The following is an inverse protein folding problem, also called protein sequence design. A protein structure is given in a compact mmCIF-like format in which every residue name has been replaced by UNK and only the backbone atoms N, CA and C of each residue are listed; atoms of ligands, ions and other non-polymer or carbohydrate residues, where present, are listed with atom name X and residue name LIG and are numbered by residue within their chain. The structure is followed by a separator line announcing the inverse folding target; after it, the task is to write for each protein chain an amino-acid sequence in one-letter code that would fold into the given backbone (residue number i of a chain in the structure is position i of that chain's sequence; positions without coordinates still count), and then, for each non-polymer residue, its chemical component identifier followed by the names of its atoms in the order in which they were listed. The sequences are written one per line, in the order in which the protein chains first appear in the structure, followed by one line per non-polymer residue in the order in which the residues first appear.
data_IF_176492754063
#
_entry.id   IF_176492754063
#
_cell.length_a   1.000
_cell.length_b   1.000
_cell.length_c   1.000
_cell.angle_alpha   90.00
_cell.angle_beta   90.00
_cell.angle_gamma   90.00
#
_symmetry.space_group_name_H-M   'P 1'
#
loop_
_entity.id
_entity.type
_entity.pdbx_description
1 polymer ?
#
# COMPACT_ATOMS: atom_id res chain seq x y z
N UNK A 1 -32.65 45.15 50.08
CA UNK A 1 -31.45 45.07 48.96
C UNK A 1 -31.10 43.43 49.02
N UNK A 2 -31.68 43.41 47.30
CA UNK A 2 -31.28 41.55 46.76
C UNK A 2 -30.31 41.80 46.08
N UNK A 3 -28.82 41.32 46.71
CA UNK A 3 -27.70 41.68 45.89
C UNK A 3 -27.33 40.30 45.63
N UNK A 4 -27.61 40.08 44.13
CA UNK A 4 -26.46 39.47 43.02
C UNK A 4 -26.13 38.18 43.43
N UNK A 5 -27.29 37.19 43.92
CA UNK A 5 -27.11 35.90 44.36
C UNK A 5 -27.30 34.81 42.77
N UNK A 6 -27.26 34.93 41.80
CA UNK A 6 -27.53 34.16 40.70
C UNK A 6 -26.34 34.85 39.27
N UNK A 7 -25.92 35.49 39.77
CA UNK A 7 -24.50 36.46 38.84
C UNK A 7 -23.45 34.48 38.60
N UNK A 8 -23.19 34.13 40.14
CA UNK A 8 -22.33 32.76 39.64
C UNK A 8 -22.95 32.10 39.65
N UNK A 9 -24.63 31.57 39.87
CA UNK A 9 -24.79 30.47 39.26
C UNK A 9 -25.16 30.57 37.11
N UNK A 10 -24.90 31.48 37.16
CA UNK A 10 -25.17 32.09 35.55
C UNK A 10 -23.97 31.64 34.92
N UNK A 11 -22.88 31.96 35.59
CA UNK A 11 -21.39 32.12 35.21
C UNK A 11 -20.91 30.25 35.36
N UNK A 12 -21.42 29.84 36.20
CA UNK A 12 -21.13 27.67 36.08
C UNK A 12 -21.91 27.82 35.09
N UNK A 13 -23.30 28.20 34.65
CA UNK A 13 -24.02 26.99 33.43
C UNK A 13 -22.93 27.71 32.42
N UNK A 14 -22.55 29.28 32.33
CA UNK A 14 -21.63 29.60 31.03
C UNK A 14 -20.51 28.59 30.57
N UNK A 15 -20.14 28.54 32.20
CA UNK A 15 -18.77 27.42 31.76
C UNK A 15 -18.67 26.20 31.34
N UNK A 16 -20.20 25.53 32.00
CA UNK A 16 -20.78 24.23 31.83
C UNK A 16 -21.16 23.76 30.00
N UNK A 17 -21.26 24.83 29.33
CA UNK A 17 -21.68 24.72 27.82
C UNK A 17 -19.70 24.83 27.32
N UNK A 18 -18.81 25.35 27.66
CA UNK A 18 -17.71 25.47 27.14
C UNK A 18 -16.79 24.33 26.97
N UNK A 19 -17.58 23.18 27.69
CA UNK A 19 -16.46 22.12 27.99
C UNK A 19 -17.48 20.90 27.44
N UNK A 20 -18.22 20.89 26.75
CA UNK A 20 -18.58 19.70 25.84
C UNK A 20 -18.39 20.21 24.36
N UNK A 21 -17.61 21.07 23.91
CA UNK A 21 -16.69 20.99 22.49
C UNK A 21 -15.64 19.69 21.90
N UNK A 22 -16.18 18.55 22.74
CA UNK A 22 -15.73 17.20 22.04
C UNK A 22 -16.20 17.29 20.81
N UNK A 23 -15.35 17.41 19.84
CA UNK A 23 -15.94 17.00 17.87
C UNK A 23 -15.43 16.10 18.20
N UNK A 24 -16.75 15.55 17.83
CA UNK A 24 -16.24 13.64 16.99
C UNK A 24 -15.24 13.73 16.06
N UNK A 25 -14.49 14.67 15.27
CA UNK A 25 -13.76 14.80 14.08
C UNK A 25 -12.30 14.65 14.74
N UNK A 26 -12.22 14.50 16.45
CA UNK A 26 -10.85 14.58 16.70
C UNK A 26 -10.15 12.86 16.56
N UNK A 27 -10.72 12.31 16.25
CA UNK A 27 -10.40 11.13 16.62
C UNK A 27 -10.27 9.86 15.02
N UNK A 28 -9.25 9.86 14.31
CA UNK A 28 -9.17 8.55 13.06
C UNK A 28 -9.47 7.36 13.31
N UNK A 29 -10.49 7.37 12.19
CA UNK A 29 -10.89 5.71 12.44
C UNK A 29 -10.41 4.76 11.74
N UNK A 30 -10.44 3.37 12.39
CA UNK A 30 -9.79 2.48 11.76
C UNK A 30 -10.00 2.00 10.33
N UNK A 31 -11.56 2.09 10.11
CA UNK A 31 -11.98 2.00 8.80
C UNK A 31 -11.60 2.86 7.98
N UNK A 32 -10.78 4.23 8.38
CA UNK A 32 -10.88 5.17 7.00
C UNK A 32 -9.23 4.89 6.40
N UNK A 33 -9.59 4.75 5.36
CA UNK A 33 -8.88 4.26 4.32
C UNK A 33 -7.42 4.93 4.50
N UNK A 34 -6.38 3.86 4.63
CA UNK A 34 -5.22 3.72 4.60
C UNK A 34 -4.63 4.26 3.15
N UNK A 35 -3.31 4.52 3.35
CA UNK A 35 -2.09 4.50 2.29
C UNK A 35 -2.47 2.77 1.15
N UNK A 36 -2.70 2.77 0.21
CA UNK A 36 -3.14 1.67 -0.19
C UNK A 36 -1.41 0.85 -0.87
N UNK A 37 -1.50 -0.38 -1.02
CA UNK A 37 -0.46 -1.17 -1.50
C UNK A 37 -0.71 -1.50 -3.19
N UNK A 38 0.28 -1.91 -3.94
CA UNK A 38 0.31 -2.22 -5.00
C UNK A 38 -0.39 -3.52 -4.73
N UNK A 39 -1.34 -4.31 -5.94
CA UNK A 39 -1.57 -5.31 -5.97
C UNK A 39 -1.21 -5.81 -7.21
N UNK A 40 -0.27 -7.10 -7.42
CA UNK A 40 0.25 -7.89 -8.60
C UNK A 40 -0.44 -9.27 -8.58
N UNK A 41 -0.94 -9.21 -9.65
CA UNK A 41 -1.46 -10.70 -9.97
C UNK A 41 -0.63 -11.56 -10.95
N UNK A 42 -0.17 -12.97 -10.89
CA UNK A 42 0.82 -13.66 -11.78
C UNK A 42 -0.20 -14.53 -12.54
N UNK A 43 0.21 -14.69 -13.76
CA UNK A 43 -0.34 -15.54 -14.18
C UNK A 43 0.75 -16.18 -15.21
N UNK A 44 -0.15 -17.03 -15.57
CA UNK A 44 0.79 -17.99 -16.98
C UNK A 44 1.05 -17.61 -17.88
N UNK A 45 2.36 -17.92 -18.42
CA UNK A 45 3.24 -16.72 -19.82
C UNK A 45 2.07 -17.06 -21.08
N UNK A 46 1.98 -18.72 -20.89
CA UNK A 46 1.45 -19.72 -22.24
C UNK A 46 0.32 -19.67 -22.12
N UNK A 47 -0.82 -18.64 -21.14
CA UNK A 47 -2.39 -18.99 -21.08
C UNK A 47 -2.45 -17.79 -20.20
N UNK A 48 -2.38 -16.73 -20.44
CA UNK A 48 -2.43 -15.16 -20.39
C UNK A 48 -3.49 -14.99 -19.26
N UNK A 49 -4.71 -15.56 -19.51
CA UNK A 49 -6.00 -15.38 -19.01
C UNK A 49 -5.90 -16.08 -17.57
N UNK A 50 -5.40 -17.22 -17.52
CA UNK A 50 -5.26 -18.14 -16.23
C UNK A 50 -3.93 -17.72 -15.22
N UNK A 51 -4.46 -17.23 -13.91
CA UNK A 51 -3.91 -17.00 -13.11
C UNK A 51 -2.91 -18.34 -12.61
N UNK A 52 -1.67 -17.92 -12.40
CA UNK A 52 -0.92 -19.21 -11.76
C UNK A 52 -0.13 -18.70 -10.94
N UNK A 53 -0.09 -19.57 -9.63
CA UNK A 53 0.40 -19.14 -8.56
C UNK A 53 1.67 -19.65 -8.68
N UNK A 54 2.59 -18.65 -7.96
CA UNK A 54 4.21 -19.26 -8.14
C UNK A 54 4.23 -19.93 -6.49
N UNK A 55 4.98 -21.02 -6.57
CA UNK A 55 4.95 -22.46 -5.67
C UNK A 55 5.58 -21.73 -4.44
N UNK A 56 6.19 -21.05 -4.29
CA UNK A 56 7.31 -21.15 -2.97
C UNK A 56 8.04 -19.66 -3.21
N UNK A 57 7.19 -18.17 -3.23
CA UNK A 57 7.68 -16.88 -3.48
C UNK A 57 8.17 -16.15 -2.17
N UNK A 58 9.62 -15.51 -2.07
CA UNK A 58 10.38 -15.14 -1.20
C UNK A 58 10.52 -13.89 -1.49
N UNK A 59 10.01 -12.63 -0.82
CA UNK A 59 9.68 -11.45 -1.40
C UNK A 59 10.58 -10.04 -0.03
N UNK A 60 11.71 -9.67 -0.51
CA UNK A 60 12.78 -9.04 0.32
C UNK A 60 12.32 -7.63 -0.03
N UNK A 61 12.06 -6.51 0.79
CA UNK A 61 12.62 -5.00 -0.05
C UNK A 61 14.36 -4.96 0.53
N UNK A 62 14.56 -4.62 -1.35
CA UNK A 62 15.90 -4.03 -1.54
C UNK A 62 16.84 -3.63 -0.19
N UNK A 63 17.95 -4.12 0.32
CA UNK A 63 18.47 -3.44 1.60
C UNK A 63 17.55 -4.29 2.80
N UNK A 64 16.98 -5.12 2.94
CA UNK A 64 16.31 -5.60 4.13
C UNK A 64 16.55 -6.94 4.10
N UNK A 65 17.26 -7.55 5.29
CA UNK A 65 17.48 -8.54 5.70
C UNK A 65 16.19 -9.70 5.86
N UNK A 66 15.26 -9.35 6.47
CA UNK A 66 13.84 -9.95 6.87
C UNK A 66 12.98 -9.67 5.62
N UNK A 67 12.74 -11.14 5.38
CA UNK A 67 11.50 -11.62 4.27
C UNK A 67 10.35 -10.40 4.26
N UNK A 68 9.66 -9.68 3.69
CA UNK A 68 8.35 -9.12 3.66
C UNK A 68 7.67 -10.37 4.06
N UNK A 69 7.59 -11.10 2.91
CA UNK A 69 6.53 -12.35 2.87
C UNK A 69 6.93 -13.60 2.32
N UNK A 70 6.92 -14.67 2.29
CA UNK A 70 7.06 -15.98 1.81
C UNK A 70 6.03 -16.58 1.99
N UNK A 71 5.49 -17.15 0.61
CA UNK A 71 4.03 -17.72 0.22
C UNK A 71 4.04 -18.24 -1.23
N UNK A 72 2.98 -19.27 -1.27
CA UNK A 72 2.44 -19.76 -2.65
C UNK A 72 1.21 -18.92 -2.91
N UNK A 73 1.19 -18.60 -3.53
CA UNK A 73 0.28 -17.59 -4.23
C UNK A 73 0.44 -16.74 -5.74
N UNK A 74 -0.87 -16.70 -6.27
CA UNK A 74 -0.93 -16.00 -7.55
C UNK A 74 -1.23 -14.41 -7.54
N UNK A 75 -1.13 -14.04 -6.34
CA UNK A 75 -1.36 -12.34 -5.38
C UNK A 75 -0.36 -11.46 -5.08
N UNK A 76 -0.11 -11.43 -5.00
CA UNK A 76 1.45 -10.06 -4.01
C UNK A 76 0.27 -8.71 -3.66
N UNK A 77 0.90 -8.61 -2.42
CA UNK A 77 0.37 -7.01 -1.49
C UNK A 77 1.72 -6.25 -1.64
N UNK A 78 2.43 -5.47 -2.42
CA UNK A 78 3.64 -4.93 -2.13
C UNK A 78 3.10 -3.51 -1.74
N UNK A 79 3.36 -3.10 -0.02
CA UNK A 79 3.76 -1.62 0.08
C UNK A 79 4.88 -0.64 -0.92
N UNK A 80 4.10 0.30 -1.08
CA UNK A 80 5.33 1.42 -1.93
C UNK A 80 5.60 2.80 -1.27
N UNK A 81 7.00 2.48 -1.16
CA UNK A 81 8.26 3.65 0.00
C UNK A 81 7.09 5.21 -0.78
N UNK A 82 6.65 6.02 0.29
CA UNK A 82 5.48 6.98 0.08
C UNK A 82 6.83 8.38 0.23
N UNK A 83 7.81 7.81 0.51
CA UNK A 83 9.12 9.31 0.07
C UNK A 83 9.70 9.06 -0.87
N UNK A 84 9.75 8.64 -1.56
CA UNK A 84 10.69 7.59 -3.25
C UNK A 84 10.01 7.87 -4.20
N UNK A 85 10.80 7.60 -5.31
CA UNK A 85 10.03 8.08 -6.75
C UNK A 85 9.92 6.19 -6.87
N UNK A 86 10.69 5.48 -6.21
CA UNK A 86 10.83 3.66 -6.66
C UNK A 86 10.53 2.99 -5.66
N UNK A 87 10.03 2.01 -5.85
CA UNK A 87 10.24 0.81 -4.80
C UNK A 87 11.01 -0.50 -5.30
N UNK A 88 11.86 -0.72 -4.80
CA UNK A 88 13.15 -2.01 -5.11
C UNK A 88 12.46 -3.28 -3.86
N UNK A 89 12.00 -4.56 -4.95
CA UNK A 89 11.63 -6.09 -4.36
C UNK A 89 12.74 -7.00 -5.04
N UNK A 90 12.91 -7.52 -4.25
CA UNK A 90 13.87 -9.11 -4.65
C UNK A 90 12.90 -10.11 -4.07
N UNK A 91 13.00 -10.70 -5.49
CA UNK A 91 11.42 -12.09 -5.45
C UNK A 91 12.33 -13.00 -5.79
N UNK A 92 12.28 -13.76 -4.69
CA UNK A 92 13.03 -15.17 -4.86
C UNK A 92 12.03 -16.59 -4.86
N UNK A 93 12.39 -17.35 -6.24
CA UNK A 93 11.10 -18.13 -6.35
C UNK A 93 12.27 -19.28 -6.54
N UNK A 94 11.64 -20.35 -5.40
CA UNK A 94 11.99 -21.66 -5.15
C UNK A 94 11.16 -22.54 -5.74
N UNK A 95 11.42 -23.45 -6.55
CA UNK A 95 10.86 -24.50 -7.54
C UNK A 95 11.19 -25.95 -7.50
N UNK A 96 9.93 -26.37 -7.00
CA UNK A 96 9.75 -27.38 -6.53
C UNK A 96 10.29 -28.82 -7.46
N UNK A 97 10.64 -28.67 -8.26
CA UNK A 97 11.28 -29.48 -9.67
C UNK A 97 13.17 -29.83 -9.27
N UNK A 98 13.57 -28.73 -8.85
CA UNK A 98 15.17 -28.44 -8.81
C UNK A 98 15.21 -27.39 -7.65
N UNK A 99 16.18 -28.25 -6.35
CA UNK A 99 16.45 -27.35 -5.24
C UNK A 99 16.89 -25.88 -5.24
N UNK A 100 16.69 -25.25 -6.95
CA UNK A 100 17.15 -23.93 -7.35
C UNK A 100 16.45 -23.00 -6.94
N UNK A 101 17.25 -21.87 -6.28
CA UNK A 101 16.48 -20.77 -6.05
C UNK A 101 16.57 -19.67 -7.49
N UNK A 102 15.59 -19.09 -8.22
CA UNK A 102 15.65 -18.37 -9.05
C UNK A 102 15.24 -16.61 -8.34
N UNK A 103 16.06 -15.72 -8.28
CA UNK A 103 15.61 -14.44 -7.98
C UNK A 103 15.73 -13.56 -9.28
N UNK A 104 14.57 -12.81 -9.07
CA UNK A 104 14.70 -11.15 -9.73
C UNK A 104 14.41 -9.87 -9.08
N UNK A 105 15.45 -9.35 -9.04
CA UNK A 105 15.01 -8.19 -8.53
C UNK A 105 14.19 -7.03 -9.46
N UNK A 106 13.30 -6.13 -8.96
CA UNK A 106 11.84 -5.44 -9.56
C UNK A 106 12.03 -3.91 -8.83
N UNK A 107 12.32 -3.09 -9.65
CA UNK A 107 11.85 -1.31 -9.45
C UNK A 107 10.57 -1.10 -9.66
N UNK A 108 9.91 -1.28 -9.00
CA UNK A 108 8.37 -0.16 -9.37
C UNK A 108 8.61 1.23 -9.59
N UNK A 109 8.56 2.00 -10.50
CA UNK A 109 8.77 3.33 -10.60
C UNK A 109 7.16 4.03 -10.61
N UNK A 110 7.16 5.17 -9.69
CA UNK A 110 5.83 5.64 -9.70
C UNK A 110 5.92 7.47 -9.50
N UNK A 111 4.92 7.93 -9.41
CA UNK A 111 4.52 9.53 -8.69
C UNK A 111 3.56 9.07 -7.27
N UNK A 112 3.91 10.24 -6.98
CA UNK A 112 3.04 10.03 -5.81
C UNK A 112 2.05 11.49 -5.67
N UNK A 113 0.34 11.33 -5.03
CA UNK A 113 0.13 11.95 -4.98
C UNK A 113 -0.68 11.85 -3.34
N UNK A 114 -1.12 13.42 -2.75
CA UNK A 114 -1.62 12.89 -1.19
C UNK A 114 -2.78 13.40 -1.64
N UNK A 115 -3.64 12.71 -0.96
CA UNK A 115 -5.23 12.86 -0.62
C UNK A 115 -5.52 13.21 0.83
N UNK A 116 -6.50 14.82 0.78
CA UNK A 116 -6.38 14.61 2.10
C UNK A 116 -7.97 13.92 2.49
N UNK A 117 -8.25 13.35 3.76
CA UNK A 117 -8.81 12.71 4.04
C UNK A 117 -10.21 13.37 5.16
N UNK A 118 -9.46 13.82 6.17
CA UNK A 118 -10.25 14.73 7.17
C UNK A 118 -8.97 15.29 8.22
N UNK A 119 -9.66 16.24 9.36
CA UNK A 119 -8.61 17.05 9.97
C UNK A 119 -8.17 15.52 10.99
N UNK A 120 -8.79 14.73 11.13
CA UNK A 120 -7.99 14.07 11.98
C UNK A 120 -7.37 12.84 11.97
N UNK A 121 -7.16 12.32 10.61
CA UNK A 121 -6.41 11.72 9.91
C UNK A 121 -5.50 12.13 9.16
N UNK A 122 -5.72 13.26 8.67
CA UNK A 122 -4.24 14.08 7.60
C UNK A 122 -4.81 13.56 6.41
N UNK A 123 -3.49 12.85 5.71
CA UNK A 123 -3.23 12.74 3.85
C UNK A 123 -3.43 11.18 4.28
N UNK A 124 -3.44 10.69 3.06
CA UNK A 124 -3.00 9.51 2.77
C UNK A 124 -2.00 9.51 1.16
N UNK A 125 -0.92 8.90 1.31
CA UNK A 125 -0.60 8.97 -0.30
C UNK A 125 -1.17 7.82 -1.43
N UNK A 126 -1.11 8.18 -2.49
CA UNK A 126 -1.81 7.57 -3.83
C UNK A 126 -0.57 7.61 -4.34
N UNK A 127 -0.51 6.27 -5.63
CA UNK A 127 0.66 6.50 -6.16
C UNK A 127 0.02 6.19 -7.92
N UNK A 128 0.62 6.80 -8.82
CA UNK A 128 0.64 6.59 -10.08
C UNK A 128 1.84 5.72 -11.03
N UNK A 129 1.24 4.51 -11.00
CA UNK A 129 2.75 3.69 -12.06
C UNK A 129 2.80 4.48 -13.12
N UNK A 130 4.31 4.91 -13.69
CA UNK A 130 5.14 5.14 -14.66
C UNK A 130 4.62 4.47 -15.86
N UNK A 131 4.72 4.85 -17.35
CA UNK A 131 4.26 4.43 -18.64
C UNK A 131 5.11 2.80 -18.60
N UNK A 132 6.40 2.88 -18.33
CA UNK A 132 7.71 1.90 -18.16
C UNK A 132 7.68 1.22 -16.34
N UNK A 133 6.88 0.82 -15.88
CA UNK A 133 6.67 0.85 -14.14
C UNK A 133 7.33 -0.25 -13.67
N UNK A 134 8.09 -0.89 -14.30
CA UNK A 134 9.25 -2.06 -13.83
C UNK A 134 9.90 -2.01 -14.84
N UNK A 135 11.60 -1.61 -13.87
CA UNK A 135 13.06 -2.33 -14.58
C UNK A 135 13.67 -3.00 -13.62
N UNK A 136 14.36 -3.71 -14.31
CA UNK A 136 15.44 -4.69 -13.60
C UNK A 136 16.88 -4.04 -13.46
N UNK A 137 17.44 -3.65 -11.45
CA UNK A 137 18.49 -2.68 -11.81
C UNK A 137 20.20 -3.77 -12.18
N UNK A 138 19.80 -5.30 -11.80
CA UNK A 138 20.68 -5.86 -12.03
C UNK A 138 20.89 -6.77 -13.06
N UNK A 139 20.22 -7.79 -13.93
CA UNK A 139 20.21 -8.41 -14.83
C UNK A 139 18.45 -8.12 -15.39
N UNK A 140 19.00 -9.36 -16.95
CA UNK A 140 17.48 -9.56 -17.60
C UNK A 140 17.14 -10.85 -16.48
N UNK A 141 15.69 -10.87 -16.26
CA UNK A 141 15.01 -11.17 -14.95
C UNK A 141 15.07 -13.07 -15.96
N UNK A 142 15.14 -13.72 -14.48
CA UNK A 142 15.07 -15.17 -14.71
C UNK A 142 13.79 -16.21 -14.92
N UNK A 143 12.46 -15.69 -14.01
CA UNK A 143 11.53 -16.32 -13.98
C UNK A 143 10.58 -15.43 -14.83
N UNK A 144 10.34 -13.58 -14.61
CA UNK A 144 9.29 -13.20 -15.02
C UNK A 144 9.67 -12.96 -16.63
N UNK A 145 8.66 -13.14 -17.55
CA UNK A 145 8.73 -12.99 -19.00
C UNK A 145 8.21 -11.55 -19.51
N UNK A 146 7.20 -11.19 -18.85
CA UNK A 146 6.59 -10.01 -19.29
C UNK A 146 5.74 -9.48 -18.46
N UNK A 147 5.40 -7.74 -18.41
CA UNK A 147 4.32 -7.66 -17.65
C UNK A 147 3.33 -6.67 -18.00
N UNK A 148 2.15 -6.00 -17.12
CA UNK A 148 0.94 -5.56 -18.20
C UNK A 148 0.52 -4.33 -16.85
N UNK A 149 0.60 -3.14 -17.22
CA UNK A 149 -0.03 -2.18 -16.07
C UNK A 149 -1.99 -2.08 -16.97
N UNK A 150 -2.64 -2.92 -15.96
CA UNK A 150 -3.98 -2.98 -16.00
C UNK A 150 -4.83 -1.48 -15.38
N UNK A 151 -3.99 -1.20 -14.15
CA UNK A 151 -4.88 0.30 -13.85
C UNK A 151 -3.29 0.75 -13.44
N UNK A 152 -3.43 2.05 -14.07
CA UNK A 152 -2.06 2.60 -13.50
C UNK A 152 -2.02 3.62 -11.95
N UNK A 153 -2.97 3.91 -11.71
CA UNK A 153 -3.84 4.41 -10.46
C UNK A 153 -3.84 3.49 -9.10
N UNK A 154 -2.82 3.52 -8.23
CA UNK A 154 -2.50 2.78 -6.85
C UNK A 154 -3.86 3.62 -5.93
N UNK A 155 -4.74 3.64 -5.54
CA UNK A 155 -5.82 4.38 -4.93
C UNK A 155 -6.80 3.64 -3.81
N UNK A 156 -6.78 2.42 -4.34
CA UNK A 156 -7.49 1.49 -3.42
C UNK A 156 -6.57 -0.36 -3.50
N UNK A 157 -6.81 -1.31 -2.82
CA UNK A 157 -6.25 -2.71 -2.92
C UNK A 157 -7.21 -3.54 -3.86
N UNK A 158 -8.32 -2.80 -3.63
CA UNK A 158 -9.64 -3.83 -4.49
C UNK A 158 -9.53 -4.39 -5.91
N UNK A 159 -8.66 -3.83 -7.00
CA UNK A 159 -8.11 -4.42 -8.10
C UNK A 159 -6.72 -4.59 -8.17
N UNK A 160 -6.37 -5.32 -9.49
CA UNK A 160 -4.88 -5.24 -9.37
C UNK A 160 -4.81 -4.62 -10.19
N UNK A 161 -3.64 -3.70 -9.63
CA UNK A 161 -3.03 -3.04 -10.92
C UNK A 161 -1.92 -3.64 -11.75
N UNK A 162 -0.69 -4.37 -11.27
CA UNK A 162 -0.11 -4.93 -12.19
C UNK A 162 -0.30 -6.63 -12.43
N UNK A 163 -0.50 -6.76 -14.17
CA UNK A 163 -0.17 -8.05 -14.24
C UNK A 163 1.49 -8.72 -14.58
N UNK A 164 1.95 -9.92 -14.11
CA UNK A 164 3.22 -10.12 -14.15
C UNK A 164 2.91 -11.56 -14.73
N UNK A 165 3.60 -12.46 -16.07
CA UNK A 165 3.63 -13.32 -17.05
C UNK A 165 4.62 -14.12 -16.44
N UNK A 166 4.51 -15.32 -16.20
CA UNK A 166 5.78 -16.47 -15.91
C UNK A 166 5.61 -17.88 -16.16
#
# INVERSE_FOLDING_TARGET
MMKNRCAPFVFLLLCSYLISSCEKDDICLIETPSTPRLIVRLFDKDNRLNSKAADSITIYGVGQERALVTLTTDSLVLPLKTQAAFTQYAFLLKTSTVSTTVGDTLQFNYSRYDEYLNRSCGYRANFILEDNPISYPAAAPNWIESFEILIDTVSNEQQTHLAIYH
#
